data_IF_590689633386
#
_entry.id   IF_590689633386
#
_cell.length_a   1.000
_cell.length_b   1.000
_cell.length_c   1.000
_cell.angle_alpha   90.00
_cell.angle_beta   90.00
_cell.angle_gamma   90.00
#
_symmetry.space_group_name_H-M   'P 1'
#
loop_
_entity.id
_entity.type
_entity.pdbx_description
1 polymer ?
#
# COMPACT_ATOMS: atom_id res chain seq x y z
N UNK A 1 18.96 6.17 12.91
CA UNK A 1 16.91 5.86 12.18
C UNK A 1 16.96 7.14 11.82
N UNK A 2 17.65 8.56 12.37
CA UNK A 2 16.78 10.07 11.89
C UNK A 2 17.43 10.26 10.56
N UNK A 3 18.47 9.45 10.23
CA UNK A 3 19.03 9.76 8.89
C UNK A 3 18.77 8.93 8.06
N UNK A 4 18.03 7.67 8.39
CA UNK A 4 17.21 7.16 7.23
C UNK A 4 15.91 8.06 7.01
N UNK A 5 15.04 8.40 7.90
CA UNK A 5 13.98 9.18 7.95
C UNK A 5 13.94 10.68 6.77
N UNK A 6 15.56 11.17 6.95
CA UNK A 6 15.73 12.34 6.57
C UNK A 6 16.09 12.07 4.91
N UNK A 7 16.65 10.73 5.00
CA UNK A 7 16.57 10.15 3.87
C UNK A 7 15.47 9.56 2.81
N UNK A 8 14.56 9.20 3.34
CA UNK A 8 12.94 8.89 2.67
C UNK A 8 12.24 9.73 2.91
N UNK A 9 12.39 11.22 3.49
CA UNK A 9 12.14 12.04 3.09
C UNK A 9 12.14 13.42 1.97
N UNK A 10 13.27 12.64 1.45
CA UNK A 10 13.69 13.46 -0.29
C UNK A 10 12.52 12.94 -1.15
N UNK A 11 12.17 12.06 -0.77
CA UNK A 11 10.89 11.58 -2.11
C UNK A 11 9.83 12.37 -1.63
N UNK A 12 9.69 13.06 -0.39
CA UNK A 12 7.84 13.13 -0.09
C UNK A 12 7.85 14.92 -0.60
N UNK A 13 6.87 15.34 -0.76
CA UNK A 13 6.23 16.93 -1.15
C UNK A 13 6.68 17.64 -0.05
N UNK A 14 6.52 19.10 0.21
CA UNK A 14 6.97 19.56 1.44
C UNK A 14 5.57 19.04 2.64
N UNK A 15 4.35 19.45 1.77
CA UNK A 15 3.26 19.22 2.70
C UNK A 15 3.52 17.92 3.57
N UNK A 16 4.03 16.83 2.37
CA UNK A 16 3.75 15.46 3.18
C UNK A 16 5.02 15.14 3.96
N UNK A 17 6.01 16.46 4.02
CA UNK A 17 6.83 16.24 5.21
C UNK A 17 6.89 16.78 6.65
N UNK A 18 5.44 18.00 6.41
CA UNK A 18 5.05 18.59 7.19
C UNK A 18 4.52 17.16 8.23
N UNK A 19 3.87 16.13 7.97
CA UNK A 19 3.15 15.24 7.89
C UNK A 19 4.20 13.87 8.03
N UNK A 20 5.20 14.34 8.56
CA UNK A 20 6.41 13.09 8.73
C UNK A 20 7.04 13.48 10.28
N UNK A 21 7.44 12.17 10.92
CA UNK A 21 7.75 12.35 12.49
C UNK A 21 9.52 12.10 12.54
N UNK A 22 9.95 12.66 13.49
CA UNK A 22 11.34 12.12 13.53
C UNK A 22 11.36 11.22 14.87
N UNK A 23 11.97 9.85 15.15
CA UNK A 23 11.72 8.72 16.09
C UNK A 23 12.74 10.28 17.44
N UNK A 24 11.27 9.79 18.60
CA UNK A 24 11.35 9.86 19.68
C UNK A 24 11.25 9.20 20.37
N UNK A 25 11.46 9.01 22.28
CA UNK A 25 10.95 8.23 22.76
C UNK A 25 9.49 8.46 23.33
N UNK A 26 8.90 6.94 23.72
CA UNK A 26 7.85 7.18 23.43
C UNK A 26 6.69 7.71 22.75
N UNK A 27 6.80 7.03 21.14
CA UNK A 27 6.42 7.68 20.09
C UNK A 27 4.96 6.29 20.20
N UNK A 28 3.90 7.06 19.86
CA UNK A 28 2.78 5.73 19.23
C UNK A 28 2.65 5.67 17.65
N UNK A 29 2.67 4.59 17.07
CA UNK A 29 2.24 4.71 15.90
C UNK A 29 1.24 5.18 15.80
N UNK A 30 1.02 6.12 14.61
CA UNK A 30 -0.17 6.95 14.00
C UNK A 30 -0.34 6.95 12.44
N UNK A 31 -1.89 6.38 12.33
CA UNK A 31 -1.70 6.11 11.09
C UNK A 31 -1.49 6.78 9.80
N UNK A 32 -2.04 8.55 10.37
CA UNK A 32 -2.12 9.72 9.39
C UNK A 32 -0.78 9.60 9.03
N UNK A 33 0.31 9.69 9.50
CA UNK A 33 1.57 9.95 9.50
C UNK A 33 2.12 9.41 8.20
N UNK A 34 2.62 10.02 7.01
CA UNK A 34 3.66 9.54 5.61
C UNK A 34 4.91 8.83 6.47
N UNK A 35 5.77 9.00 7.51
CA UNK A 35 6.66 8.84 7.54
C UNK A 35 6.77 8.84 9.26
N UNK A 36 7.11 7.79 9.87
CA UNK A 36 7.89 8.09 11.29
C UNK A 36 8.69 7.23 11.95
N UNK A 37 9.66 7.69 12.60
CA UNK A 37 10.23 6.86 13.32
C UNK A 37 9.63 6.19 14.85
N UNK A 38 9.96 5.07 15.09
CA UNK A 38 9.60 4.05 16.15
C UNK A 38 10.92 3.53 16.59
N UNK A 39 11.18 3.77 18.18
CA UNK A 39 11.81 2.89 18.61
C UNK A 39 11.17 1.76 18.72
N UNK A 40 12.56 0.16 18.92
CA UNK A 40 12.03 -1.36 18.76
C UNK A 40 11.35 -1.26 20.36
N UNK A 41 11.41 -0.46 21.14
CA UNK A 41 11.30 -0.80 22.61
C UNK A 41 9.57 0.05 22.41
N UNK A 42 9.11 0.81 22.05
CA UNK A 42 8.39 1.25 21.96
C UNK A 42 7.37 0.47 20.55
N UNK A 43 7.72 -0.13 19.77
CA UNK A 43 7.00 -1.23 18.58
C UNK A 43 6.60 -2.77 19.73
N UNK A 44 7.97 -3.24 20.34
CA UNK A 44 7.67 -4.23 20.95
C UNK A 44 6.29 -4.11 22.20
N UNK A 45 5.90 -3.39 22.91
CA UNK A 45 5.30 -2.71 23.73
C UNK A 45 4.24 -2.81 23.15
N UNK A 46 3.57 -3.11 21.42
CA UNK A 46 2.50 -2.44 20.62
C UNK A 46 2.38 -3.53 19.51
N UNK A 47 3.40 -4.65 19.90
CA UNK A 47 3.09 -5.92 18.94
C UNK A 47 1.60 -6.09 18.34
N UNK A 48 0.93 -6.14 19.33
CA UNK A 48 -0.82 -6.74 19.03
C UNK A 48 -1.35 -5.16 18.33
N UNK A 49 -1.44 -4.41 18.93
CA UNK A 49 -1.42 -3.02 18.99
C UNK A 49 -1.48 -2.55 17.68
N UNK A 50 -0.17 -2.54 17.14
CA UNK A 50 0.57 -2.43 15.87
C UNK A 50 -0.41 -2.46 14.70
N UNK A 51 -0.60 -3.88 14.71
CA UNK A 51 -1.48 -4.34 13.31
C UNK A 51 -2.59 -3.78 12.63
N UNK A 52 -3.72 -3.63 13.84
CA UNK A 52 -4.76 -2.66 14.50
C UNK A 52 -4.33 -1.47 13.84
N UNK A 53 -3.72 -0.74 14.27
CA UNK A 53 -2.96 0.69 14.27
C UNK A 53 -3.01 0.94 12.72
N UNK A 54 -2.12 -0.02 11.95
CA UNK A 54 -1.80 -0.03 10.55
C UNK A 54 -2.98 0.14 9.58
N UNK A 55 -3.54 -1.38 10.05
CA UNK A 55 -4.59 -1.39 9.46
C UNK A 55 -6.13 -0.47 9.53
N UNK A 56 -5.56 0.76 10.20
CA UNK A 56 -6.72 1.89 10.49
C UNK A 56 -6.06 2.83 9.66
N UNK A 57 -5.31 2.68 9.27
CA UNK A 57 -4.47 3.29 8.17
C UNK A 57 -5.10 3.56 6.95
N UNK A 58 -5.86 4.81 6.16
CA UNK A 58 -6.21 4.77 5.00
C UNK A 58 -5.43 4.16 3.13
N UNK A 59 -4.12 4.06 3.93
CA UNK A 59 -3.22 3.51 2.86
C UNK A 59 -1.87 2.15 3.50
N UNK A 60 -1.68 1.26 2.63
CA UNK A 60 -0.90 0.60 2.77
C UNK A 60 0.28 1.16 3.22
N UNK A 61 1.11 0.37 4.50
CA UNK A 61 2.28 0.90 5.29
C UNK A 61 3.97 -0.24 5.10
N UNK A 62 4.78 0.36 5.04
CA UNK A 62 5.73 -0.10 4.69
C UNK A 62 6.66 0.17 6.22
N UNK A 63 7.45 -0.90 6.40
CA UNK A 63 8.15 -1.22 8.22
C UNK A 63 9.51 -1.32 7.44
N UNK A 64 10.59 -0.58 7.93
CA UNK A 64 11.71 -0.93 7.92
C UNK A 64 12.87 -1.02 9.15
N UNK A 65 13.50 -2.68 8.74
CA UNK A 65 13.43 -2.43 10.22
C UNK A 65 14.89 -2.18 9.57
N UNK A 66 15.72 -1.10 10.87
CA UNK A 66 17.17 -0.74 10.41
C UNK A 66 18.19 -2.02 10.94
N UNK A 67 17.63 -2.75 12.30
CA UNK A 67 18.95 -3.93 13.14
C UNK A 67 18.71 -5.06 12.11
N UNK A 68 17.60 -5.14 11.78
CA UNK A 68 17.39 -6.52 10.78
C UNK A 68 17.59 -6.43 9.13
N UNK A 69 17.85 -5.21 8.90
CA UNK A 69 18.00 -4.65 7.41
C UNK A 69 16.47 -5.38 6.45
N UNK A 70 15.63 -5.82 6.79
CA UNK A 70 14.80 -5.86 6.62
C UNK A 70 13.25 -5.42 5.93
N UNK A 71 12.73 -4.91 5.25
CA UNK A 71 11.72 -4.39 4.91
C UNK A 71 10.23 -5.57 4.96
N UNK A 72 9.37 -4.75 5.71
CA UNK A 72 8.11 -5.52 5.35
C UNK A 72 6.64 -4.53 4.96
N UNK A 73 5.97 -4.65 3.79
CA UNK A 73 4.92 -4.40 3.40
C UNK A 73 3.56 -5.01 3.60
N UNK A 74 2.58 -4.19 3.83
CA UNK A 74 1.05 -4.36 3.96
C UNK A 74 0.77 -4.60 2.26
N UNK A 75 -0.09 -5.53 1.79
CA UNK A 75 -0.30 -5.74 0.28
C UNK A 75 -0.89 -4.42 -0.03
N UNK A 76 -0.66 -3.95 -1.45
CA UNK A 76 -0.72 -3.13 -2.19
C UNK A 76 -2.17 -2.98 -2.94
N UNK A 77 -3.22 -1.63 -2.76
CA UNK A 77 -4.35 -1.44 -3.65
C UNK A 77 -4.52 -2.33 -4.75
N UNK A 78 -5.67 -3.64 -4.93
CA UNK A 78 -6.93 -3.63 -3.48
C UNK A 78 -6.59 -4.50 -3.20
N UNK A 79 -5.39 -5.46 -2.90
CA UNK A 79 -5.57 -6.46 -1.73
C UNK A 79 -5.49 -6.10 -0.17
N UNK A 80 -4.75 -4.49 -0.32
CA UNK A 80 -4.77 -3.91 1.33
C UNK A 80 -6.18 -3.93 2.18
N UNK A 81 -7.28 -3.19 1.12
CA UNK A 81 -8.95 -3.10 1.10
C UNK A 81 -9.31 -4.72 1.97
N UNK A 82 -9.23 -5.38 1.17
CA UNK A 82 -9.57 -7.31 1.25
C UNK A 82 -8.97 -7.20 2.82
N UNK A 83 -7.79 -7.10 2.78
CA UNK A 83 -6.60 -7.24 4.17
C UNK A 83 -7.94 -6.35 5.14
N UNK A 84 -7.95 -5.27 5.18
CA UNK A 84 -8.77 -4.57 5.92
C UNK A 84 -10.10 -5.32 6.72
N UNK A 85 -10.77 -5.83 5.07
CA UNK A 85 -11.85 -6.76 5.77
C UNK A 85 -11.85 -7.83 6.25
N UNK A 86 -11.10 -8.34 5.80
CA UNK A 86 -10.85 -9.52 6.11
C UNK A 86 -10.24 -9.94 7.88
N UNK A 87 -9.35 -8.79 8.08
CA UNK A 87 -9.08 -8.48 9.41
C UNK A 87 -10.16 -8.21 10.40
N UNK A 88 -11.63 -7.21 9.96
CA UNK A 88 -12.02 -6.90 10.74
C UNK A 88 -13.71 -8.13 11.24
N UNK A 89 -13.79 -8.93 9.92
CA UNK A 89 -14.64 -10.04 10.16
C UNK A 89 -13.61 -10.87 11.26
N UNK A 90 -12.54 -11.03 10.95
CA UNK A 90 -12.06 -12.19 12.02
C UNK A 90 -11.84 -11.48 13.24
N UNK A 91 -11.35 -10.01 13.77
CA UNK A 91 -12.34 -9.60 14.75
C UNK A 91 -13.13 -9.70 15.69
N UNK A 92 -14.52 -9.89 14.96
CA UNK A 92 -15.99 -9.80 15.02
C UNK A 92 -16.37 -11.19 15.33
N UNK A 93 -15.71 -11.93 14.89
CA UNK A 93 -15.94 -13.40 14.96
C UNK A 93 -15.30 -13.83 16.32
N UNK A 94 -13.81 -13.15 16.38
CA UNK A 94 -13.48 -13.42 18.13
C UNK A 94 -14.72 -12.68 18.76
N UNK A 95 -15.20 -11.07 19.09
CA UNK A 95 -15.53 -10.95 19.90
C UNK A 95 -16.72 -11.72 20.25
N UNK A 96 -17.64 -12.07 19.00
CA UNK A 96 -18.59 -13.12 18.80
C UNK A 96 -18.53 -14.31 20.40
N UNK A 97 -17.40 -14.89 19.31
CA UNK A 97 -16.97 -16.16 20.46
C UNK A 97 -16.51 -15.58 21.85
N UNK A 98 -16.11 -14.80 21.98
CA UNK A 98 -15.61 -14.73 23.58
C UNK A 98 -16.65 -13.91 24.68
N UNK A 99 -17.64 -13.42 23.37
CA UNK A 99 -19.43 -12.61 24.28
C UNK A 99 -20.27 -13.96 24.11
N UNK A 100 -20.15 -15.13 23.76
CA UNK A 100 -20.75 -16.64 23.78
C UNK A 100 -20.03 -17.09 25.15
N UNK A 101 -18.70 -16.95 25.45
CA UNK A 101 -18.31 -17.85 26.37
C UNK A 101 -18.72 -16.94 27.33
N UNK A 102 -18.49 -15.76 27.56
CA UNK A 102 -18.97 -14.77 28.76
C UNK A 102 -20.21 -15.24 29.27
N UNK A 103 -21.39 -15.53 28.03
CA UNK A 103 -22.59 -15.98 28.67
C UNK A 103 -23.01 -17.10 29.03
N UNK A 104 -21.81 -18.08 28.97
CA UNK A 104 -22.41 -19.20 28.92
C UNK A 104 -22.58 -19.46 30.74
N UNK A 105 -23.14 -20.69 30.93
CA UNK A 105 -23.07 -21.15 32.92
C UNK A 105 -21.56 -21.93 32.59
N UNK A 106 -20.91 -21.55 33.85
CA UNK A 106 -19.67 -22.19 34.23
C UNK A 106 -19.95 -23.66 34.20
N UNK A 107 -20.59 -24.43 34.20
CA UNK A 107 -20.84 -26.00 34.08
C UNK A 107 -20.70 -26.45 32.57
N UNK A 108 -21.05 -25.29 31.32
CA UNK A 108 -20.66 -25.62 29.60
C UNK A 108 -19.80 -25.16 29.19
N UNK A 109 -18.46 -24.17 29.87
CA UNK A 109 -17.11 -24.04 29.50
C UNK A 109 -16.53 -25.06 28.47
N UNK A 110 -16.75 -25.40 27.89
CA UNK A 110 -15.85 -26.54 27.24
C UNK A 110 -14.13 -25.96 26.49
N UNK A 111 -13.42 -26.22 27.04
CA UNK A 111 -12.14 -25.93 26.96
C UNK A 111 -11.47 -25.92 24.94
N UNK A 112 -12.43 -26.66 24.20
CA UNK A 112 -11.77 -27.16 22.96
C UNK A 112 -12.52 -26.78 21.84
N UNK A 113 -12.71 -25.31 21.34
CA UNK A 113 -13.22 -25.19 19.64
C UNK A 113 -11.85 -24.89 19.43
N UNK A 114 -10.87 -25.60 18.18
CA UNK A 114 -10.40 -25.54 17.42
C UNK A 114 -9.35 -24.27 17.52
N UNK A 115 -8.15 -24.65 17.57
CA UNK A 115 -6.72 -23.75 17.12
C UNK A 115 -6.89 -23.48 15.82
N UNK A 116 -7.10 -23.71 15.17
CA UNK A 116 -7.08 -23.75 13.52
C UNK A 116 -7.44 -22.54 12.58
N UNK A 117 -8.43 -21.97 13.27
CA UNK A 117 -9.58 -21.00 12.86
C UNK A 117 -9.28 -19.40 13.78
N UNK A 118 -7.69 -19.58 14.45
CA UNK A 118 -7.41 -18.51 15.15
C UNK A 118 -6.11 -17.69 14.64
N UNK A 119 -5.89 -18.22 13.88
CA UNK A 119 -4.38 -17.50 13.03
C UNK A 119 -4.77 -15.99 12.34
N UNK A 120 -4.38 -15.68 13.51
CA UNK A 120 -4.71 -14.09 12.39
C UNK A 120 -3.91 -13.81 11.24
N UNK A 121 -4.74 -13.20 10.37
CA UNK A 121 -3.99 -13.01 9.06
C UNK A 121 -3.13 -12.38 8.86
N UNK A 122 -2.21 -12.50 7.98
CA UNK A 122 -0.77 -11.99 7.86
C UNK A 122 -0.96 -10.25 7.65
N UNK A 123 -0.79 -9.25 8.31
CA UNK A 123 -0.12 -8.03 7.78
C UNK A 123 0.82 -7.64 6.52
N UNK A 124 1.57 -7.71 7.36
CA UNK A 124 2.89 -7.73 6.62
C UNK A 124 3.58 -9.37 5.96
N UNK A 125 4.12 -8.57 4.53
CA UNK A 125 4.89 -9.88 3.88
C UNK A 125 6.50 -9.23 3.59
N UNK A 126 7.46 -9.83 3.58
CA UNK A 126 8.60 -9.68 3.50
C UNK A 126 9.12 -9.15 1.73
N UNK A 127 9.21 -8.10 1.62
CA UNK A 127 10.20 -7.56 0.61
C UNK A 127 11.21 -7.78 0.02
N UNK A 128 11.56 -8.47 -1.11
CA UNK A 128 13.45 -8.87 -1.63
C UNK A 128 13.36 -8.25 -3.05
N UNK A 129 12.25 -7.56 -3.49
CA UNK A 129 12.56 -7.39 -4.83
C UNK A 129 13.11 -5.87 -5.06
N UNK A 130 13.70 -5.70 -6.24
CA UNK A 130 13.94 -3.92 -6.20
C UNK A 130 14.00 -3.22 -7.68
N UNK A 131 13.07 -2.88 -7.85
CA UNK A 131 12.38 -1.59 -8.91
C UNK A 131 13.67 -1.13 -10.10
N UNK A 132 13.81 -1.11 -11.08
CA UNK A 132 14.60 -1.42 -11.84
C UNK A 132 15.00 0.11 -11.91
N UNK A 133 14.46 0.93 -12.04
CA UNK A 133 13.81 2.21 -12.24
C UNK A 133 14.38 3.07 -10.67
N UNK A 134 14.64 2.33 -9.29
CA UNK A 134 15.08 2.79 -7.89
C UNK A 134 16.47 2.24 -8.04
N UNK A 135 17.07 1.26 -9.08
CA UNK A 135 17.97 0.87 -8.78
C UNK A 135 19.15 1.76 -9.90
N UNK A 136 18.46 1.70 -10.68
CA UNK A 136 19.22 3.09 -11.83
C UNK A 136 19.42 4.50 -11.25
N UNK A 137 18.27 4.70 -10.29
CA UNK A 137 18.70 6.23 -9.28
C UNK A 137 19.91 6.30 -8.51
N UNK A 138 20.11 4.87 -8.01
CA UNK A 138 20.55 4.77 -6.66
C UNK A 138 22.04 4.82 -7.28
N UNK A 139 22.29 4.14 -8.64
CA UNK A 139 23.63 4.36 -9.01
C UNK A 139 23.97 5.16 -10.09
N UNK A 140 22.92 5.48 -10.46
CA UNK A 140 23.31 7.55 -11.45
C UNK A 140 24.26 8.20 -9.82
N UNK A 141 23.14 8.38 -9.16
CA UNK A 141 23.11 9.11 -7.49
C UNK A 141 24.98 8.82 -7.46
N UNK A 142 25.98 7.49 -6.90
CA UNK A 142 26.79 7.53 -6.83
C UNK A 142 27.99 8.18 -7.97
N UNK A 143 27.62 7.75 -9.33
CA UNK A 143 28.57 9.18 -10.11
C UNK A 143 28.40 10.54 -10.40
N UNK A 144 27.35 11.11 -9.27
CA UNK A 144 26.96 12.25 -9.65
C UNK A 144 27.79 13.11 -8.47
N UNK A 145 28.50 14.44 -8.25
CA UNK A 145 29.30 15.32 -7.28
C UNK A 145 27.89 15.39 -6.49
N UNK A 146 27.99 15.20 -4.93
CA UNK A 146 27.64 15.63 -3.91
C UNK A 146 26.40 16.57 -3.78
N UNK A 147 27.02 17.49 -4.48
CA UNK A 147 26.16 19.14 -4.67
C UNK A 147 24.87 19.32 -5.40
N UNK A 148 25.11 18.06 -6.29
CA UNK A 148 24.11 17.55 -7.45
C UNK A 148 23.12 17.02 -7.10
N UNK A 149 23.30 15.89 -6.24
CA UNK A 149 22.68 14.57 -5.69
C UNK A 149 21.07 15.38 -5.25
N UNK A 150 20.52 16.04 -4.85
CA UNK A 150 19.42 17.06 -4.39
C UNK A 150 19.02 17.49 -5.37
N UNK A 151 19.37 18.51 -6.32
CA UNK A 151 18.75 18.69 -7.33
C UNK A 151 18.47 16.91 -8.34
N UNK A 152 19.14 16.70 -8.62
CA UNK A 152 18.82 15.38 -9.36
C UNK A 152 17.68 14.32 -8.67
N UNK A 153 17.81 13.77 -7.04
CA UNK A 153 16.76 13.93 -6.85
C UNK A 153 15.13 14.73 -7.05
N UNK A 154 15.70 15.73 -6.49
CA UNK A 154 14.44 16.40 -6.93
C UNK A 154 13.97 16.25 -9.00
N UNK A 155 14.70 16.02 -9.43
CA UNK A 155 14.05 15.66 -11.00
C UNK A 155 13.65 14.31 -11.09
N UNK A 156 14.11 13.46 -10.45
CA UNK A 156 13.65 12.22 -10.45
C UNK A 156 12.20 12.24 -9.74
N UNK A 157 11.72 12.48 -9.05
CA UNK A 157 10.78 12.34 -8.13
C UNK A 157 9.44 13.21 -9.29
N UNK A 158 10.08 14.48 -9.59
CA UNK A 158 9.30 15.48 -10.93
C UNK A 158 8.41 14.10 -11.56
N UNK A 159 9.68 13.53 -12.58
CA UNK A 159 9.18 12.85 -13.61
C UNK A 159 8.84 11.73 -13.73
N UNK A 160 8.79 11.05 -11.55
CA UNK A 160 7.83 10.13 -11.52
C UNK A 160 6.18 10.55 -11.19
N UNK A 161 6.39 12.28 -10.52
CA UNK A 161 4.48 12.64 -10.86
C UNK A 161 3.90 12.93 -12.27
N UNK A 162 5.22 12.95 -13.42
CA UNK A 162 4.47 12.94 -14.15
C UNK A 162 3.93 12.27 -15.37
N UNK A 163 5.14 10.85 -15.18
CA UNK A 163 4.64 9.74 -15.34
C UNK A 163 3.15 9.12 -14.98
N UNK A 164 2.94 9.25 -13.36
CA UNK A 164 1.94 9.28 -12.40
C UNK A 164 0.71 10.12 -13.34
N UNK A 165 0.83 11.43 -13.90
CA UNK A 165 -0.04 11.79 -14.44
C UNK A 165 -0.59 11.64 -15.80
N UNK A 166 0.61 10.92 -16.35
CA UNK A 166 0.05 10.63 -17.85
C UNK A 166 -0.49 9.39 -17.70
N UNK A 167 -0.43 8.42 -16.97
CA UNK A 167 -0.90 7.43 -16.60
C UNK A 167 -2.37 7.38 -15.75
N UNK A 168 -3.10 8.46 -15.21
CA UNK A 168 -3.88 8.94 -15.16
C UNK A 168 -5.06 8.77 -16.27
N UNK A 169 -4.66 10.29 -17.25
CA UNK A 169 -5.19 10.86 -18.84
C UNK A 169 -5.19 9.81 -19.04
N UNK A 170 -4.30 8.75 -19.44
CA UNK A 170 -4.33 7.76 -20.58
C UNK A 170 -5.33 6.73 -19.72
N UNK A 171 -5.34 6.62 -18.73
CA UNK A 171 -6.96 5.89 -17.91
C UNK A 171 -7.93 6.62 -18.59
N UNK A 172 -8.21 8.00 -18.16
CA UNK A 172 -9.64 8.22 -18.71
C UNK A 172 -9.81 8.27 -20.27
N UNK A 173 -9.20 8.60 -20.66
CA UNK A 173 -9.06 8.96 -22.42
C UNK A 173 -9.48 7.29 -22.56
N UNK A 174 -8.71 6.54 -22.79
CA UNK A 174 -9.74 5.19 -23.38
C UNK A 174 -10.33 4.50 -22.48
N UNK A 175 -10.89 5.07 -20.78
CA UNK A 175 -12.16 5.11 -20.52
C UNK A 175 -13.76 5.13 -20.90
N UNK A 176 -13.43 5.10 -22.30
CA UNK A 176 -14.40 6.09 -22.83
C UNK A 176 -16.05 4.94 -22.43
N UNK A 177 -17.32 5.30 -22.09
CA UNK A 177 -18.48 3.89 -21.96
C UNK A 177 -19.28 4.20 -22.60
N UNK A 178 -19.05 3.10 -23.71
CA UNK A 178 -20.08 2.32 -25.00
C UNK A 178 -21.41 2.07 -24.16
N UNK A 179 -22.77 2.60 -24.05
CA UNK A 179 -23.81 1.88 -23.60
C UNK A 179 -24.11 0.78 -24.55
N UNK A 180 -23.96 -0.46 -24.76
CA UNK A 180 -24.78 -1.34 -25.47
C UNK A 180 -26.26 -1.12 -25.29
N UNK A 181 -27.21 -1.09 -25.94
CA UNK A 181 -28.16 -1.67 -25.50
C UNK A 181 -28.67 -2.86 -26.09
N UNK A 182 -29.02 -3.96 -25.14
CA UNK A 182 -29.34 -5.23 -25.76
C UNK A 182 -31.05 -4.68 -25.75
N UNK A 183 -31.73 -5.77 -26.72
CA UNK A 183 -32.90 -5.51 -27.05
C UNK A 183 -33.91 -6.60 -26.62
N UNK A 184 -33.28 -6.70 -24.94
CA UNK A 184 -34.23 -7.44 -23.88
C UNK A 184 -34.11 -6.23 -22.81
N UNK A 185 -34.10 -5.48 -22.87
CA UNK A 185 -34.43 -4.29 -21.44
C UNK A 185 -33.26 -4.63 -20.11
N UNK A 186 -32.57 -5.42 -20.48
CA UNK A 186 -31.28 -5.46 -19.67
C UNK A 186 -29.80 -4.65 -20.10
N UNK A 187 -29.39 -3.99 -19.06
CA UNK A 187 -28.06 -3.21 -18.89
C UNK A 187 -26.49 -3.86 -18.92
N UNK A 188 -26.14 -4.29 -19.72
CA UNK A 188 -25.01 -4.95 -19.66
C UNK A 188 -23.98 -3.75 -20.02
N UNK A 189 -23.49 -3.53 -18.90
CA UNK A 189 -22.22 -2.81 -18.94
C UNK A 189 -20.81 -3.78 -19.27
N UNK A 190 -21.03 -3.82 -21.00
CA UNK A 190 -19.89 -4.78 -21.58
C UNK A 190 -18.66 -4.01 -21.20
N UNK A 191 -18.16 -2.91 -20.76
CA UNK A 191 -16.92 -2.31 -20.44
C UNK A 191 -16.29 -2.61 -19.27
N UNK A 192 -16.50 -3.32 -18.58
CA UNK A 192 -16.17 -3.35 -17.08
C UNK A 192 -14.84 -4.95 -17.48
N UNK A 193 -15.50 -5.30 -18.34
CA UNK A 193 -14.26 -6.52 -18.78
C UNK A 193 -13.52 -6.75 -19.50
N UNK A 194 -13.70 -6.00 -20.48
CA UNK A 194 -12.80 -5.53 -21.89
C UNK A 194 -11.64 -4.79 -22.02
N UNK A 195 -11.98 -3.63 -20.85
CA UNK A 195 -11.34 -2.58 -20.51
C UNK A 195 -9.61 -3.36 -20.00
N UNK A 196 -9.98 -4.40 -19.06
CA UNK A 196 -9.32 -5.18 -18.14
C UNK A 196 -7.96 -5.19 -18.45
N UNK A 197 -7.37 -6.26 -19.58
CA UNK A 197 -6.39 -6.51 -20.16
C UNK A 197 -5.67 -6.09 -21.24
N UNK A 198 -6.53 -5.77 -22.31
CA UNK A 198 -5.49 -4.97 -23.39
C UNK A 198 -5.13 -3.84 -23.10
N UNK A 199 -5.88 -2.75 -22.32
CA UNK A 199 -5.60 -1.43 -22.20
C UNK A 199 -3.91 -1.04 -21.21
N UNK A 200 -3.35 -2.69 -20.43
CA UNK A 200 -2.87 -2.39 -19.40
C UNK A 200 -1.83 -2.47 -19.91
N UNK A 201 -1.33 -3.15 -20.87
CA UNK A 201 0.04 -3.77 -21.71
C UNK A 201 0.18 -2.54 -22.78
N UNK A 202 -1.14 -2.08 -23.42
CA UNK A 202 -0.76 -0.87 -23.77
C UNK A 202 -0.36 0.10 -23.21
N UNK A 203 -0.92 0.83 -22.38
CA UNK A 203 -0.80 1.95 -20.84
C UNK A 203 1.08 1.29 -20.99
N UNK A 204 1.49 0.15 -20.92
CA UNK A 204 2.79 -0.29 -20.08
C UNK A 204 3.72 0.17 -21.26
N UNK A 205 3.23 -0.16 -22.29
CA UNK A 205 4.29 -0.15 -23.52
C UNK A 205 4.45 1.47 -23.94
N UNK A 206 3.43 2.45 -23.71
CA UNK A 206 2.89 3.77 -23.97
C UNK A 206 3.83 4.57 -22.61
N UNK A 207 3.78 4.23 -21.82
CA UNK A 207 4.68 4.55 -20.58
C UNK A 207 6.18 4.07 -20.19
N UNK A 208 6.39 2.81 -21.48
CA UNK A 208 7.31 2.44 -21.39
C UNK A 208 7.60 1.83 -19.62
N UNK A 209 6.77 0.72 -19.36
CA UNK A 209 7.25 0.23 -17.91
C UNK A 209 6.65 -1.04 -18.46
N UNK A 210 8.09 -1.94 -18.28
CA UNK A 210 8.23 -3.10 -18.85
C UNK A 210 8.29 -3.96 -17.49
N UNK A 211 8.78 -3.43 -16.34
CA UNK A 211 8.94 -4.15 -15.04
C UNK A 211 7.70 -3.87 -14.24
N UNK A 212 7.09 -5.16 -13.54
CA UNK A 212 6.05 -4.65 -12.73
C UNK A 212 6.37 -3.94 -11.57
N UNK A 213 8.04 -4.26 -10.81
CA UNK A 213 7.83 -2.86 -10.00
C UNK A 213 7.65 -1.77 -10.18
N UNK A 214 8.50 -1.32 -11.59
CA UNK A 214 8.44 -0.22 -11.79
C UNK A 214 7.18 0.41 -12.26
N UNK A 215 6.10 -0.34 -12.37
CA UNK A 215 4.96 -0.21 -12.96
C UNK A 215 3.99 -0.16 -11.23
N UNK A 216 4.35 -0.55 -10.67
CA UNK A 216 3.92 -0.35 -9.23
C UNK A 216 4.11 0.61 -8.53
N UNK A 217 5.27 0.96 -8.37
CA UNK A 217 5.63 1.93 -8.19
C UNK A 217 5.07 3.87 -8.73
N UNK A 218 4.50 3.56 -10.33
CA UNK A 218 3.38 4.71 -11.23
C UNK A 218 2.67 4.65 -10.00
N UNK A 219 1.94 3.71 -10.52
CA UNK A 219 0.20 3.21 -10.23
C UNK A 219 0.26 3.44 -8.69
N UNK A 220 1.02 3.23 -7.05
CA UNK A 220 1.23 3.72 -6.11
C UNK A 220 0.98 5.59 -6.55
N UNK A 221 2.12 6.10 -6.62
CA UNK A 221 1.80 7.33 -7.32
C UNK A 221 0.61 8.17 -7.60
N UNK A 222 0.08 7.41 -8.73
CA UNK A 222 -0.85 7.65 -9.66
C UNK A 222 -2.16 7.60 -8.61
N UNK A 223 -2.55 6.21 -7.94
CA UNK A 223 -3.20 6.22 -6.33
C UNK A 223 -3.25 7.43 -5.22
N UNK A 224 -2.13 8.05 -5.23
CA UNK A 224 -1.98 9.23 -4.09
C UNK A 224 -2.17 10.33 -4.59
N UNK A 225 -2.20 10.33 -6.38
CA UNK A 225 -3.17 11.43 -7.05
C UNK A 225 -4.29 12.13 -6.89
N UNK A 226 -4.75 10.52 -7.40
CA UNK A 226 -6.21 10.04 -7.56
C UNK A 226 -6.82 9.00 -7.03
N UNK A 227 -7.48 9.30 -5.18
CA UNK A 227 -7.46 7.90 -4.75
C UNK A 227 -8.63 7.52 -5.19
N UNK A 228 -8.87 5.75 -5.50
CA UNK A 228 -10.05 5.40 -6.30
C UNK A 228 -9.44 4.85 -7.72
N UNK A 229 -8.46 5.15 -7.90
CA UNK A 229 -8.16 4.61 -9.33
C UNK A 229 -8.12 3.60 -9.65
N UNK A 230 -7.08 2.65 -8.67
CA UNK A 230 -6.91 1.25 -8.94
C UNK A 230 -8.17 0.67 -8.74
N UNK A 231 -9.15 0.70 -7.94
CA UNK A 231 -10.53 0.17 -7.58
C UNK A 231 -11.53 0.13 -9.09
N UNK A 232 -11.35 1.71 -9.47
CA UNK A 232 -11.69 2.01 -11.12
C UNK A 232 -11.73 0.92 -11.78
N UNK A 233 -10.16 0.64 -12.27
CA UNK A 233 -9.53 0.55 -13.11
C UNK A 233 -9.47 -1.15 -13.63
N UNK A 234 -10.14 -2.06 -11.93
CA UNK A 234 -9.59 -3.58 -11.43
C UNK A 234 -8.52 -4.17 -12.00
N UNK A 235 -7.16 -3.70 -11.66
CA UNK A 235 -6.19 -3.58 -11.96
C UNK A 235 -5.66 -4.89 -11.73
N UNK A 236 -5.69 -5.64 -10.98
CA UNK A 236 -5.27 -6.79 -10.76
C UNK A 236 -6.02 -8.27 -11.40
N UNK A 237 -5.65 -9.63 -11.77
CA UNK A 237 -6.17 -10.86 -11.99
C UNK A 237 -6.42 -11.16 -10.41
N UNK A 238 -7.62 -11.90 -10.50
CA UNK A 238 -7.71 -12.96 -9.46
C UNK A 238 -6.98 -13.84 -9.15
#
# INVERSE_FOLDING_TARGET
>A
MNLMINTLSLFLSPEERNRSSHARKNLKYMADLYLQGLLIQDMENMRFKLDVAVLDSNVPTTIVDMSKLSVKQTPLFPAYRKLQQDYRDWVKIQLEDDLARYLQPPSERSTSVTSEWKKQPPVFHKVDCIAPMVKSLLDEIRTIPTRLRDAYVRQWRRWLVRRAVAFIQFSKNEGQVYTIYISDGRFIYANSIYFRFRNIDKLKNALQLHDQNDFLIVLAQAEKLKPGLIEKLHIYPH
#
